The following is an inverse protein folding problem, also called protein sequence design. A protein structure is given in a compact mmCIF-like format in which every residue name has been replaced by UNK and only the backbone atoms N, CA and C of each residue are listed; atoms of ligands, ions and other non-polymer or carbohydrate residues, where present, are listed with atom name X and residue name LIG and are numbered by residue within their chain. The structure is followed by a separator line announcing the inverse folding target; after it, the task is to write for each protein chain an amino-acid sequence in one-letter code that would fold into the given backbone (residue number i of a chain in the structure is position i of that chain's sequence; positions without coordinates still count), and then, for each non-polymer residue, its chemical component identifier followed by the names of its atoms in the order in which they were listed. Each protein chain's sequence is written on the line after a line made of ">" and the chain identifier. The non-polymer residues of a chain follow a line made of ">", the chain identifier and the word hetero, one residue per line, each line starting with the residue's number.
data_IF_468931631066
#
_entry.id   IF_468931631066
#
_cell.length_a   1.000
_cell.length_b   1.000
_cell.length_c   1.000
_cell.angle_alpha   90.00
_cell.angle_beta   90.00
_cell.angle_gamma   90.00
#
_symmetry.space_group_name_H-M   'P 1'
#
loop_
_entity.id
_entity.type
_entity.pdbx_description
1 polymer ?
#
# COMPACT_ATOMS: atom_id res chain seq x y z
N UNK A 1 4.98 -13.98 3.80
CA UNK A 1 6.01 -12.48 3.83
C UNK A 1 5.67 -11.32 3.94
N UNK A 2 6.14 -10.43 5.10
CA UNK A 2 5.74 -9.23 4.95
C UNK A 2 5.53 -8.23 3.50
N UNK A 3 6.50 -8.74 2.97
CA UNK A 3 6.20 -8.15 1.18
C UNK A 3 5.30 -8.50 0.85
N UNK A 4 4.79 -9.80 0.65
CA UNK A 4 3.46 -10.17 0.06
C UNK A 4 2.16 -9.65 0.87
N UNK A 5 2.71 -9.39 2.28
CA UNK A 5 1.01 -8.43 3.35
C UNK A 5 0.94 -6.85 2.24
N UNK A 6 2.46 -6.64 1.89
CA UNK A 6 2.32 -4.99 1.29
C UNK A 6 1.26 -5.57 0.04
N UNK A 7 1.88 -6.14 -0.77
CA UNK A 7 1.39 -6.30 -2.20
C UNK A 7 -0.37 -6.92 -1.95
N UNK A 8 -0.75 -7.84 -1.29
CA UNK A 8 -2.24 -7.91 -0.95
C UNK A 8 -2.80 -6.39 -0.39
N UNK A 9 -2.23 -5.68 0.34
CA UNK A 9 -2.72 -4.54 0.92
C UNK A 9 -2.94 -3.81 -0.43
N UNK A 10 -1.99 -3.70 -1.13
CA UNK A 10 -1.92 -2.43 -2.49
C UNK A 10 -3.37 -3.14 -3.39
N UNK A 11 -2.99 -4.94 -3.53
CA UNK A 11 -3.97 -4.86 -4.71
C UNK A 11 -5.37 -4.74 -3.73
N UNK A 12 -5.73 -5.16 -2.89
CA UNK A 12 -7.32 -4.64 -2.18
C UNK A 12 -7.15 -3.40 -2.89
N UNK A 13 -6.57 -2.01 -2.44
CA UNK A 13 -6.64 -0.61 -2.30
C UNK A 13 -7.03 -1.16 -3.65
N UNK A 14 -5.98 -1.73 -5.09
CA UNK A 14 -6.35 -1.01 -6.20
C UNK A 14 -7.59 -2.03 -6.93
N UNK A 15 -8.44 -3.16 -6.20
CA UNK A 15 -9.74 -3.74 -6.19
C UNK A 15 -10.94 -2.99 -6.07
N UNK A 16 -10.46 -1.78 -4.86
CA UNK A 16 -11.77 -1.08 -4.25
C UNK A 16 -11.62 0.13 -4.99
N UNK A 17 -10.71 0.60 -5.80
CA UNK A 17 -10.35 2.01 -6.49
C UNK A 17 -10.43 2.06 -7.64
N UNK A 18 -9.63 1.13 -8.04
CA UNK A 18 -9.38 1.18 -9.91
C UNK A 18 -7.93 1.80 -10.01
N UNK A 19 -7.16 2.50 -8.94
CA UNK A 19 -6.14 3.32 -8.61
C UNK A 19 -5.17 2.75 -7.88
N UNK A 20 -3.93 2.45 -8.21
CA UNK A 20 -2.76 2.12 -7.29
C UNK A 20 -2.79 3.32 -6.17
N UNK A 21 -2.20 2.35 -5.01
CA UNK A 21 -2.32 3.76 -3.58
C UNK A 21 -1.37 4.45 -3.72
N UNK A 22 0.10 4.12 -4.25
CA UNK A 22 0.98 5.25 -3.93
C UNK A 22 0.87 6.01 -5.12
N UNK A 23 0.88 7.45 -4.76
CA UNK A 23 1.02 8.95 -6.00
C UNK A 23 2.06 8.47 -6.51
N UNK A 24 2.96 7.99 -7.42
CA UNK A 24 4.06 8.47 -7.48
C UNK A 24 4.63 9.73 -8.56
N UNK A 25 3.26 10.33 -8.78
CA UNK A 25 3.60 11.48 -9.91
C UNK A 25 3.30 12.72 -8.97
N UNK A 26 3.38 12.67 -7.66
CA UNK A 26 3.31 13.72 -6.17
C UNK A 26 5.24 13.62 -6.49
N UNK A 27 5.53 12.77 -6.52
CA UNK A 27 7.44 13.09 -6.30
C UNK A 27 8.05 12.51 -7.85
N UNK A 28 7.66 12.94 -8.78
CA UNK A 28 7.81 12.85 -10.17
C UNK A 28 8.36 11.43 -10.33
N UNK A 29 7.97 10.37 -10.10
CA UNK A 29 8.14 9.37 -10.24
C UNK A 29 7.50 8.21 -11.21
N UNK A 30 7.96 7.96 -12.62
CA UNK A 30 7.05 6.94 -13.37
C UNK A 30 7.40 5.63 -13.43
N UNK A 31 6.92 5.05 -12.92
CA UNK A 31 6.70 3.52 -12.25
C UNK A 31 7.40 2.74 -13.53
N UNK A 32 6.56 3.31 -15.08
CA UNK A 32 7.10 2.24 -16.32
C UNK A 32 8.29 2.56 -16.75
N UNK A 33 9.36 3.55 -15.73
CA UNK A 33 10.72 4.24 -16.74
C UNK A 33 11.56 3.88 -15.47
N UNK A 34 11.60 2.98 -14.02
CA UNK A 34 11.60 2.35 -13.20
C UNK A 34 12.13 1.26 -13.34
N UNK A 35 13.34 0.25 -12.84
CA UNK A 35 13.24 -1.02 -12.32
C UNK A 35 12.46 -1.43 -11.64
N UNK A 36 12.11 -2.67 -11.56
CA UNK A 36 11.34 -3.39 -10.36
C UNK A 36 12.26 -3.14 -8.94
N UNK A 37 13.80 -3.60 -8.83
CA UNK A 37 14.64 -3.16 -7.51
C UNK A 37 14.60 -2.01 -7.36
N UNK A 38 14.79 -0.70 -8.18
CA UNK A 38 14.51 0.66 -7.21
C UNK A 38 13.08 1.04 -7.10
N UNK A 39 11.96 0.33 -8.04
CA UNK A 39 10.84 0.71 -7.04
C UNK A 39 10.42 0.00 -5.79
N UNK A 40 11.30 -0.98 -5.52
CA UNK A 40 11.15 -1.66 -4.07
C UNK A 40 11.58 -1.23 -3.43
N UNK A 41 12.79 -0.69 -3.43
CA UNK A 41 13.99 0.23 -2.98
C UNK A 41 13.04 1.88 -2.31
N UNK A 42 12.47 2.37 -3.04
CA UNK A 42 11.42 3.94 -3.13
C UNK A 42 10.15 3.44 -2.18
N UNK A 43 9.57 2.54 -2.48
CA UNK A 43 8.34 1.97 -1.34
C UNK A 43 8.81 1.79 -0.21
N UNK A 44 10.10 0.87 -0.23
CA UNK A 44 11.22 0.93 1.35
C UNK A 44 10.94 2.02 2.08
N UNK A 45 11.75 2.77 1.06
CA UNK A 45 11.74 4.61 2.10
C UNK A 45 10.22 4.95 2.36
N UNK A 46 9.41 4.94 2.06
CA UNK A 46 7.53 5.22 2.89
C UNK A 46 7.35 6.50 2.50
N UNK A 47 8.37 7.09 1.69
CA UNK A 47 8.23 8.91 1.30
C UNK A 47 7.00 8.90 0.66
N UNK A 48 6.61 7.61 -0.33
CA UNK A 48 5.68 8.06 -1.16
C UNK A 48 4.43 8.23 -0.74
N UNK A 49 3.83 9.65 -0.35
CA UNK A 49 2.43 9.85 -0.08
C UNK A 49 1.50 8.77 -1.05
N UNK A 50 0.23 8.00 0.02
CA UNK A 50 -0.79 7.76 -0.49
C UNK A 50 -2.02 8.79 -1.46
N UNK A 51 -2.27 8.22 -2.56
CA UNK A 51 -3.17 8.98 -2.84
C UNK A 51 -4.84 8.83 -2.34
N UNK A 52 -5.59 10.07 -2.30
CA UNK A 52 -6.49 10.57 -2.06
C UNK A 52 -7.77 11.10 -2.86
N UNK A 53 -8.88 10.92 -3.43
CA UNK A 53 -9.49 10.68 -1.80
C UNK A 53 -9.45 9.03 -1.56
N UNK A 54 -10.04 9.08 -0.18
CA UNK A 54 -10.45 7.77 0.42
C UNK A 54 -12.10 7.28 -0.22
N UNK A 55 -12.49 6.88 -1.14
CA UNK A 55 -13.79 6.60 -0.81
C UNK A 55 -14.36 5.68 0.21
N UNK A 56 -13.71 4.80 0.22
CA UNK A 56 -13.92 3.90 1.23
C UNK A 56 -13.39 4.16 2.76
N UNK A 57 -13.85 5.15 3.69
CA UNK A 57 -12.77 5.29 4.84
C UNK A 57 -11.95 4.22 5.40
N UNK A 58 -12.74 3.88 5.96
CA UNK A 58 -12.56 3.21 7.39
C UNK A 58 -11.81 1.63 6.71
N UNK A 59 -12.59 0.99 5.31
CA UNK A 59 -11.23 0.09 5.01
C UNK A 59 -9.92 0.20 4.31
N UNK A 60 -10.14 1.71 3.51
CA UNK A 60 -8.81 2.19 3.29
C UNK A 60 -7.92 2.90 4.27
N UNK A 61 -8.18 3.11 6.02
CA UNK A 61 -7.56 3.62 6.65
C UNK A 61 -6.53 2.08 7.16
N UNK A 62 -7.11 1.05 7.07
CA UNK A 62 -6.78 -0.44 7.68
C UNK A 62 -5.71 -0.71 6.57
N UNK A 63 -6.20 -0.69 5.27
CA UNK A 63 -4.97 -0.57 4.20
C UNK A 63 -3.54 0.38 4.56
N UNK A 64 -3.91 1.16 4.53
CA UNK A 64 -2.93 2.46 4.74
C UNK A 64 -2.13 2.18 6.01
N UNK A 65 -2.36 2.07 6.65
CA UNK A 65 -1.64 1.50 8.04
C UNK A 65 -0.34 0.90 7.39
N UNK A 66 -0.82 -0.66 7.06
CA UNK A 66 -0.23 -2.07 6.36
C UNK A 66 0.94 -1.21 5.11
N UNK A 67 0.36 -0.33 4.51
CA UNK A 67 1.21 0.12 3.04
C UNK A 67 2.06 1.24 3.92
N UNK A 68 2.00 1.90 4.95
CA UNK A 68 3.19 2.67 5.90
C UNK A 68 3.74 1.91 6.73
N UNK A 69 3.39 0.94 7.04
CA UNK A 69 3.89 0.02 8.41
C UNK A 69 5.22 -0.02 7.63
N UNK A 70 6.60 0.04 8.91
CA UNK A 70 7.68 -0.78 8.12
C UNK A 70 7.40 -2.31 8.72
N UNK A 71 8.66 -2.81 7.90
CA UNK A 71 8.59 -4.43 7.33
C UNK A 71 8.69 -4.74 8.31
N UNK A 72 9.26 -5.24 9.65
CA UNK A 72 8.80 -5.74 10.97
C UNK A 72 7.48 -5.45 11.37
N UNK A 73 7.30 -4.53 11.18
CA UNK A 73 5.60 -4.58 11.85
C UNK A 73 4.32 -4.88 11.06
N UNK A 74 4.18 -4.97 9.44
CA UNK A 74 2.81 -5.21 8.99
C UNK A 74 2.73 -6.41 9.52
N UNK A 75 1.08 -6.58 9.76
CA UNK A 75 0.23 -7.38 9.84
C UNK A 75 0.94 -8.77 8.99
N UNK A 76 0.66 -9.93 9.78
CA UNK A 76 -0.20 -11.32 9.03
C UNK A 76 -0.70 -11.02 8.19
N UNK A 77 -1.11 -12.03 7.06
CA UNK A 77 -2.19 -11.92 6.08
C UNK A 77 -3.79 -12.14 7.26
N UNK A 78 -3.71 -13.12 7.90
CA UNK A 78 -4.69 -13.58 8.97
C UNK A 78 -4.78 -12.55 9.13
N UNK A 79 -4.18 -11.31 9.98
CA UNK A 79 -4.34 -10.39 11.35
C UNK A 79 -5.16 -9.10 10.49
N UNK A 80 -4.54 -8.96 9.09
CA UNK A 80 -4.88 -8.13 8.10
C UNK A 80 -6.93 -8.13 7.64
N UNK A 81 -6.66 -9.92 7.33
CA UNK A 81 -8.43 -10.10 7.31
C UNK A 81 -9.37 -10.13 8.48
N UNK A 82 -8.71 -10.39 9.92
CA UNK A 82 -9.35 -9.56 11.11
C UNK A 82 -9.75 -8.22 10.86
N UNK A 83 -9.11 -7.01 10.83
CA UNK A 83 -9.01 -5.98 10.71
C UNK A 83 -10.05 -5.49 9.93
N UNK A 84 -9.98 -5.92 8.49
CA UNK A 84 -11.22 -5.40 7.30
C UNK A 84 -12.48 -5.73 7.69
N UNK A 85 -12.64 -7.06 8.59
CA UNK A 85 -13.85 -7.84 8.81
C UNK A 85 -14.74 -6.66 10.25
N UNK A 86 -13.75 -6.12 10.79
CA UNK A 86 -14.46 -5.13 11.55
C UNK A 86 -13.68 -3.40 11.51
N UNK A 87 -13.63 -3.10 10.27
CA UNK A 87 -12.94 -2.20 9.47
C UNK A 87 -13.41 -0.73 10.65
#
# INVERSE_FOLDING_TARGET
>A
MPAEVYTLAASLWWAATGDWPRDYAHIGIDPGKVTAPMLRQIIGTRQIPLRRPYPWPDVQQVLAEVLTAPTDRRPTAAELAQRLRSP
#
